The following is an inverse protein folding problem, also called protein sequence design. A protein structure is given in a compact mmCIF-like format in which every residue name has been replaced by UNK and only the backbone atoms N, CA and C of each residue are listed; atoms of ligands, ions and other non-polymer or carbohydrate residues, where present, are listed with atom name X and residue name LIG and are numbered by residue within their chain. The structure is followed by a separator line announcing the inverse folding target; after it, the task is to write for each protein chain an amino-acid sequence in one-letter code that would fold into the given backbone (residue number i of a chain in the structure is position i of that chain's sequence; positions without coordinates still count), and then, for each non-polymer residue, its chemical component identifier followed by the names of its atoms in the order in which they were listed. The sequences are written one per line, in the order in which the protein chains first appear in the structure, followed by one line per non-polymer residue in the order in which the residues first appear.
data_IF_909274130600
#
_entry.id   IF_909274130600
#
_cell.length_a   1.000
_cell.length_b   1.000
_cell.length_c   1.000
_cell.angle_alpha   90.00
_cell.angle_beta   90.00
_cell.angle_gamma   90.00
#
_symmetry.space_group_name_H-M   'P 1'
#
loop_
_entity.id
_entity.type
_entity.pdbx_description
1 polymer ?
#
# COMPACT_ATOMS: atom_id res chain seq x y z
N UNK A 1 27.71 -47.63 10.82
CA UNK A 1 27.01 -46.43 11.06
C UNK A 1 25.34 -46.45 10.60
N UNK A 2 24.33 -47.22 10.34
CA UNK A 2 23.36 -47.10 9.49
C UNK A 2 22.51 -45.76 9.55
N UNK A 3 21.85 -45.38 8.47
CA UNK A 3 21.09 -43.98 8.34
C UNK A 3 20.01 -44.30 8.80
N UNK A 4 19.54 -45.06 9.80
CA UNK A 4 18.67 -45.08 10.14
C UNK A 4 18.52 -44.56 11.63
N UNK A 5 20.04 -44.73 12.26
CA UNK A 5 20.43 -44.60 13.54
C UNK A 5 20.57 -43.10 13.34
N UNK A 6 21.38 -42.30 12.29
CA UNK A 6 21.82 -41.01 12.49
C UNK A 6 20.23 -40.25 12.05
N UNK A 7 19.29 -40.88 11.74
CA UNK A 7 17.95 -40.43 11.79
C UNK A 7 16.98 -40.28 13.00
N UNK A 8 17.29 -41.03 13.85
CA UNK A 8 16.80 -41.60 15.29
C UNK A 8 17.72 -40.06 16.15
N UNK A 9 18.84 -40.08 15.87
CA UNK A 9 19.61 -39.43 16.77
C UNK A 9 19.05 -37.71 16.68
N UNK A 10 18.65 -37.28 14.88
CA UNK A 10 17.95 -35.79 14.95
C UNK A 10 17.03 -35.86 15.20
N UNK A 11 16.07 -36.80 15.35
CA UNK A 11 14.90 -36.65 15.77
C UNK A 11 14.76 -36.03 17.11
N UNK A 12 15.53 -36.75 17.98
CA UNK A 12 15.94 -36.53 19.65
C UNK A 12 16.21 -35.22 19.76
N UNK A 13 17.42 -34.77 18.97
CA UNK A 13 17.83 -33.42 19.34
C UNK A 13 16.96 -32.32 18.69
N UNK A 14 15.76 -32.63 17.91
CA UNK A 14 14.98 -31.80 17.74
C UNK A 14 13.80 -31.50 19.06
N UNK A 15 13.46 -32.51 19.40
CA UNK A 15 12.25 -32.65 21.21
C UNK A 15 12.73 -31.40 21.92
N UNK A 16 14.27 -31.53 22.34
CA UNK A 16 14.67 -30.87 23.21
C UNK A 16 14.60 -29.49 23.14
N UNK A 17 14.56 -28.55 22.00
CA UNK A 17 14.44 -27.29 21.17
C UNK A 17 13.23 -26.71 21.55
N UNK A 18 12.14 -27.57 22.05
CA UNK A 18 10.86 -26.96 22.07
C UNK A 18 10.02 -27.34 23.09
N UNK A 19 11.52 -26.91 24.59
CA UNK A 19 10.39 -26.64 25.71
C UNK A 19 10.38 -25.02 25.84
N UNK A 20 9.03 -24.85 26.15
CA UNK A 20 8.42 -23.58 26.11
C UNK A 20 8.78 -23.36 27.23
N UNK A 21 9.76 -22.71 27.68
CA UNK A 21 10.45 -21.83 29.02
C UNK A 21 8.85 -21.64 29.79
N UNK A 22 8.40 -21.95 31.10
CA UNK A 22 7.29 -21.51 31.56
C UNK A 22 7.20 -19.55 31.72
N UNK A 23 7.19 -19.23 30.92
CA UNK A 23 6.91 -17.67 31.69
C UNK A 23 5.90 -17.43 32.12
N UNK A 24 6.07 -17.18 33.32
CA UNK A 24 6.09 -17.04 34.74
C UNK A 24 4.63 -16.06 34.28
N UNK A 25 3.35 -15.98 35.02
CA UNK A 25 2.42 -15.40 35.11
C UNK A 25 2.51 -14.17 35.36
N UNK A 26 3.05 -13.93 36.55
CA UNK A 26 2.92 -12.79 36.71
C UNK A 26 4.10 -11.66 35.96
N UNK A 27 4.67 -11.96 35.06
CA UNK A 27 4.94 -10.85 33.69
C UNK A 27 3.87 -10.51 33.07
N UNK A 28 2.99 -11.48 32.58
CA UNK A 28 1.81 -10.66 32.00
C UNK A 28 1.45 -10.17 32.65
N UNK A 29 0.92 -10.03 34.18
CA UNK A 29 0.36 -8.99 34.35
C UNK A 29 0.79 -7.83 34.89
N UNK A 30 1.77 -7.54 34.56
CA UNK A 30 2.87 -6.10 34.39
C UNK A 30 2.16 -5.45 33.41
N UNK A 31 1.93 -5.41 32.27
CA UNK A 31 1.89 -4.95 31.28
C UNK A 31 0.50 -4.81 31.07
N UNK A 32 -0.77 -5.02 31.86
CA UNK A 32 -1.87 -4.65 31.91
C UNK A 32 -2.30 -3.27 32.79
N UNK A 33 -1.06 -3.05 34.06
CA UNK A 33 -1.68 -1.66 34.55
C UNK A 33 -0.99 -0.22 34.32
N UNK A 34 -0.77 0.32 32.66
CA UNK A 34 -1.02 1.62 32.39
C UNK A 34 -1.69 1.16 31.30
N UNK A 35 -3.39 1.72 31.96
CA UNK A 35 -4.09 2.91 31.21
C UNK A 35 -3.74 4.15 31.19
N UNK A 36 -2.64 4.85 31.49
CA UNK A 36 -2.62 6.78 31.30
C UNK A 36 -1.52 6.34 30.20
N UNK A 37 -1.97 6.49 29.26
CA UNK A 37 -1.90 7.60 27.87
C UNK A 37 -2.49 6.96 26.74
N UNK A 38 -3.58 6.50 26.56
CA UNK A 38 -4.98 6.68 25.47
C UNK A 38 -5.09 8.18 24.87
N UNK A 39 -4.50 9.59 24.96
CA UNK A 39 -4.51 10.86 24.06
C UNK A 39 -5.82 9.96 22.87
N UNK A 40 -6.62 10.74 22.96
CA UNK A 40 -7.68 11.01 21.49
C UNK A 40 -7.07 12.00 20.69
N UNK A 41 -6.08 11.31 20.28
CA UNK A 41 -5.46 11.59 18.35
C UNK A 41 -6.48 11.33 17.30
N UNK A 42 -7.93 11.90 17.96
CA UNK A 42 -9.07 11.93 16.91
C UNK A 42 -9.56 13.01 17.41
N UNK A 43 -8.97 14.18 16.50
CA UNK A 43 -9.66 15.31 15.95
C UNK A 43 -8.81 16.70 15.37
N UNK A 44 -7.90 16.52 14.64
CA UNK A 44 -6.60 16.74 13.93
C UNK A 44 -7.31 16.89 12.69
N UNK A 45 -7.98 18.14 12.73
CA UNK A 45 -8.52 18.17 11.34
C UNK A 45 -7.61 18.63 10.22
N UNK A 46 -7.69 17.98 9.16
CA UNK A 46 -6.66 17.42 7.95
C UNK A 46 -6.22 19.07 7.70
N UNK A 47 -6.54 20.00 8.18
CA UNK A 47 -6.04 21.12 7.35
C UNK A 47 -4.65 21.68 8.11
N UNK A 48 -4.29 21.15 9.72
CA UNK A 48 -3.57 21.48 10.39
C UNK A 48 -2.54 20.54 9.92
N UNK A 49 -2.55 19.31 9.63
CA UNK A 49 -1.58 18.93 9.21
C UNK A 49 -0.67 19.10 8.15
N UNK A 50 -1.11 19.67 7.18
CA UNK A 50 -0.44 19.92 6.19
C UNK A 50 0.51 21.90 5.86
N UNK A 51 0.18 22.25 7.29
CA UNK A 51 0.63 23.30 7.79
C UNK A 51 2.61 22.79 8.01
N UNK A 52 2.50 21.65 8.90
CA UNK A 52 4.01 21.28 9.45
C UNK A 52 4.47 20.58 8.10
N UNK A 53 4.49 21.12 7.12
CA UNK A 53 5.65 20.08 5.93
C UNK A 53 6.34 21.62 6.18
N UNK A 54 7.29 21.01 6.68
CA UNK A 54 8.63 21.71 6.74
C UNK A 54 9.46 22.65 5.42
N UNK A 55 9.65 23.59 5.76
CA UNK A 55 9.44 24.43 4.20
C UNK A 55 10.99 24.39 3.78
N UNK A 56 12.16 22.82 4.32
CA UNK A 56 12.84 22.65 3.82
C UNK A 56 13.34 21.63 2.85
N UNK A 57 11.88 20.59 3.06
CA UNK A 57 11.40 19.83 1.87
C UNK A 57 11.21 19.77 1.12
N UNK A 58 12.20 19.59 -0.02
CA UNK A 58 12.57 19.79 -1.85
C UNK A 58 11.44 18.90 -2.12
N UNK A 59 10.68 19.53 -2.60
CA UNK A 59 9.30 18.84 -3.84
C UNK A 59 9.89 17.46 -4.09
N UNK A 60 9.50 16.32 -3.63
CA UNK A 60 9.39 15.06 -4.55
C UNK A 60 8.80 15.22 -5.58
N UNK A 61 9.53 15.19 -6.79
CA UNK A 61 9.13 14.99 -7.81
C UNK A 61 8.13 13.44 -8.04
N UNK A 62 6.72 14.12 -8.63
CA UNK A 62 6.00 13.20 -8.79
C UNK A 62 6.30 12.03 -9.79
N UNK A 63 6.37 10.75 -9.20
CA UNK A 63 6.87 9.50 -10.39
C UNK A 63 5.30 9.63 -11.47
N UNK A 64 6.03 9.67 -12.76
CA UNK A 64 5.40 9.37 -13.94
C UNK A 64 4.43 8.35 -14.11
N UNK A 65 3.04 8.71 -14.16
CA UNK A 65 2.37 8.05 -14.58
C UNK A 65 2.44 6.68 -15.34
N UNK A 66 1.53 6.04 -15.16
CA UNK A 66 2.25 4.11 -16.43
C UNK A 66 1.45 4.77 -17.57
N UNK A 67 2.15 4.38 -18.41
CA UNK A 67 1.31 4.32 -20.05
C UNK A 67 0.30 2.95 -19.81
N UNK A 68 -0.30 3.00 -21.03
CA UNK A 68 -0.98 2.27 -21.75
C UNK A 68 -0.46 0.92 -21.37
N UNK A 69 0.50 0.51 -21.89
CA UNK A 69 1.37 -0.68 -22.32
C UNK A 69 2.25 -0.76 -21.02
N UNK A 70 2.47 -0.07 -20.21
CA UNK A 70 3.18 -0.51 -19.03
C UNK A 70 1.66 -1.45 -18.26
N UNK A 71 1.00 -0.77 -17.95
CA UNK A 71 -0.47 -1.32 -17.76
C UNK A 71 -0.92 -2.87 -18.60
N UNK A 72 -0.42 -2.64 -19.39
CA UNK A 72 -1.08 -4.19 -20.40
C UNK A 72 -0.05 -4.95 -19.70
N UNK A 73 0.97 -4.68 -19.88
CA UNK A 73 2.51 -5.60 -19.44
C UNK A 73 1.94 -6.01 -18.17
N UNK A 74 2.05 -4.83 -16.83
CA UNK A 74 1.41 -6.02 -15.84
C UNK A 74 0.01 -6.29 -15.87
N UNK A 75 -1.01 -6.10 -16.46
CA UNK A 75 -2.13 -7.23 -16.49
C UNK A 75 -1.86 -8.71 -16.95
N UNK A 76 -0.75 -8.12 -17.92
CA UNK A 76 -0.52 -10.13 -18.98
C UNK A 76 0.37 -10.39 -17.69
N UNK A 77 1.75 -10.37 -17.35
CA UNK A 77 1.96 -10.82 -16.48
C UNK A 77 1.32 -11.46 -15.34
N UNK A 78 -0.10 -10.77 -14.42
CA UNK A 78 -0.72 -10.95 -13.61
C UNK A 78 -1.92 -12.40 -14.10
N UNK A 79 -2.44 -11.97 -15.16
CA UNK A 79 -3.21 -13.78 -16.10
C UNK A 79 -2.00 -14.47 -16.37
N UNK A 80 -0.95 -14.13 -16.45
CA UNK A 80 -0.04 -15.74 -16.77
C UNK A 80 0.44 -16.52 -15.32
N UNK A 81 0.67 -15.69 -14.31
CA UNK A 81 1.28 -15.77 -12.66
C UNK A 81 0.23 -14.99 -12.11
N UNK A 82 -1.00 -16.39 -11.98
CA UNK A 82 -1.93 -15.81 -10.82
C UNK A 82 -1.64 -15.39 -9.32
N UNK A 83 -0.37 -16.34 -8.57
CA UNK A 83 0.24 -16.23 -7.55
C UNK A 83 1.03 -14.80 -7.54
N UNK A 84 1.67 -14.51 -8.30
CA UNK A 84 2.32 -12.78 -8.16
C UNK A 84 1.84 -12.09 -6.95
N UNK A 85 2.94 -11.75 -6.16
CA UNK A 85 2.42 -10.47 -5.45
C UNK A 85 2.45 -9.11 -6.03
N UNK A 86 1.55 -7.78 -5.73
CA UNK A 86 2.14 -7.05 -6.07
C UNK A 86 4.05 -6.55 -6.09
N UNK A 87 4.11 -7.00 -4.66
CA UNK A 87 5.53 -6.47 -4.71
C UNK A 87 6.48 -7.57 -5.76
N UNK A 88 6.36 -8.74 -5.78
CA UNK A 88 7.06 -9.38 -7.10
C UNK A 88 6.76 -8.84 -8.71
N UNK A 89 5.97 -8.23 -9.06
CA UNK A 89 5.26 -8.09 -9.99
C UNK A 89 6.14 -6.37 -10.44
N UNK A 90 5.89 -5.50 -8.84
CA UNK A 90 6.85 -4.45 -9.24
C UNK A 90 8.79 -4.81 -9.69
N UNK A 91 8.55 -5.61 -8.90
CA UNK A 91 10.45 -5.92 -9.11
C UNK A 91 10.90 -6.48 -10.76
N UNK A 92 9.47 -7.42 -10.91
CA UNK A 92 9.59 -7.61 -12.46
C UNK A 92 9.56 -6.49 -13.48
N UNK A 93 8.74 -5.90 -12.93
CA UNK A 93 8.30 -4.61 -14.52
C UNK A 93 9.47 -3.38 -13.77
N UNK A 94 9.72 -2.97 -12.84
CA UNK A 94 10.07 -2.02 -12.25
C UNK A 94 9.36 -0.48 -12.22
N UNK A 95 8.45 -0.88 -12.02
CA UNK A 95 7.07 -0.58 -11.15
C UNK A 95 7.30 -0.06 -9.44
N UNK A 96 6.79 0.96 -9.10
CA UNK A 96 6.56 0.78 -7.41
C UNK A 96 5.21 -0.43 -7.82
N UNK A 97 4.88 -0.86 -6.24
CA UNK A 97 3.40 -1.80 -6.11
C UNK A 97 2.47 -0.84 -5.96
N UNK A 98 2.33 0.66 -5.46
CA UNK A 98 1.32 1.06 -6.16
C UNK A 98 0.80 1.57 -7.12
N UNK A 99 1.79 1.60 -8.61
CA UNK A 99 1.36 1.63 -9.62
C UNK A 99 1.33 0.51 -10.38
N UNK A 100 1.72 -0.61 -9.94
CA UNK A 100 1.15 -2.08 -10.26
C UNK A 100 -0.45 -2.10 -9.58
N UNK A 101 -0.50 -1.82 -8.55
CA UNK A 101 -1.90 -1.63 -8.06
C UNK A 101 -2.99 -1.52 -8.99
N UNK A 102 -2.37 0.11 -9.30
CA UNK A 102 -3.34 1.09 -9.82
C UNK A 102 -3.52 0.31 -11.57
N UNK A 103 -2.36 0.05 -11.77
CA UNK A 103 -2.54 -0.97 -13.17
C UNK A 103 -3.89 -1.58 -13.49
N UNK A 104 -3.46 -2.78 -12.26
CA UNK A 104 -4.87 -3.94 -12.28
C UNK A 104 -6.05 -2.83 -12.08
N UNK A 105 -6.79 -2.37 -11.09
CA UNK A 105 -7.59 -1.83 -10.82
C UNK A 105 -8.12 -1.02 -11.63
N UNK A 106 -7.13 -0.10 -12.17
CA UNK A 106 -7.44 1.32 -12.80
C UNK A 106 -8.34 0.91 -14.21
N UNK A 107 -8.58 2.04 -14.90
CA UNK A 107 -8.55 1.72 -16.40
C UNK A 107 -7.47 1.50 -17.51
N UNK A 108 -7.39 0.80 -18.05
CA UNK A 108 -6.61 0.77 -19.38
C UNK A 108 -6.30 1.66 -19.82
N UNK A 109 -7.53 2.48 -20.53
CA UNK A 109 -7.40 3.97 -20.88
C UNK A 109 -7.74 4.46 -20.15
N UNK A 110 -7.13 5.93 -20.32
CA UNK A 110 -7.61 7.38 -19.40
C UNK A 110 -9.01 7.81 -20.33
N UNK A 111 -10.10 7.77 -19.02
CA UNK A 111 -11.58 8.22 -19.44
C UNK A 111 -11.22 9.22 -20.08
N UNK A 112 -12.10 9.85 -21.14
CA UNK A 112 -12.23 10.99 -21.86
C UNK A 112 -12.96 11.95 -21.00
N UNK A 113 -12.25 13.04 -20.46
CA UNK A 113 -13.06 14.06 -19.79
C UNK A 113 -13.83 14.51 -20.84
N UNK A 114 -15.53 14.15 -20.38
CA UNK A 114 -16.71 14.77 -21.30
C UNK A 114 -16.29 16.68 -20.81
N UNK A 115 -15.25 17.30 -21.82
CA UNK A 115 -15.38 18.45 -21.20
C UNK A 115 -16.76 19.28 -21.32
N UNK A 116 -17.07 19.79 -20.25
CA UNK A 116 -18.22 20.87 -19.97
C UNK A 116 -18.78 21.44 -21.38
N UNK A 117 -18.95 21.34 -22.50
CA UNK A 117 -18.57 21.95 -23.40
C UNK A 117 -20.32 21.81 -24.12
N UNK A 118 -21.04 21.12 -22.95
CA UNK A 118 -22.61 21.21 -23.16
C UNK A 118 -23.03 22.55 -22.47
N UNK A 119 -22.77 22.45 -21.14
CA UNK A 119 -23.47 23.90 -20.77
C UNK A 119 -23.09 25.45 -21.44
N UNK A 120 -21.92 25.08 -21.92
CA UNK A 120 -21.79 26.55 -22.77
C UNK A 120 -22.53 27.03 -24.32
N UNK A 121 -23.40 25.77 -24.45
CA UNK A 121 -23.63 25.99 -25.99
C UNK A 121 -24.99 26.05 -25.18
N UNK A 122 -26.00 26.04 -24.04
CA UNK A 122 -26.92 26.16 -23.51
C UNK A 122 -27.45 27.43 -22.85
N UNK A 123 -26.24 27.81 -22.69
CA UNK A 123 -25.91 29.64 -21.67
C UNK A 123 -26.20 30.50 -23.14
N UNK A 124 -27.53 30.85 -22.91
CA UNK A 124 -27.85 32.38 -23.22
C UNK A 124 -26.65 33.54 -23.11
N UNK A 125 -26.19 34.11 -24.25
CA UNK A 125 -25.12 35.60 -23.91
C UNK A 125 -25.94 36.13 -22.75
N UNK A 126 -25.31 36.35 -21.74
CA UNK A 126 -25.36 37.58 -20.66
C UNK A 126 -25.65 38.84 -21.70
N UNK A 127 -26.71 39.79 -21.26
CA UNK A 127 -26.75 40.75 -22.20
C UNK A 127 -25.67 41.77 -22.01
N UNK A 128 -24.60 42.48 -22.75
CA UNK A 128 -23.95 43.51 -22.43
C UNK A 128 -24.75 44.91 -21.93
N UNK A 129 -24.86 45.24 -21.14
CA UNK A 129 -25.49 46.71 -20.50
C UNK A 129 -24.01 47.43 -20.72
N UNK A 130 -24.30 48.36 -22.01
CA UNK A 130 -23.14 49.54 -21.87
C UNK A 130 -23.85 51.00 -20.81
N UNK A 131 -22.56 51.25 -19.55
CA UNK A 131 -23.32 52.42 -19.12
C UNK A 131 -22.79 53.60 -19.97
#
# INVERSE_FOLDING_TARGET
MDLEQKLECLKRKRLELTSPEPVDAEEMARLQQNPQVREPLANLSRSKVNRLRDPNRIPQKRAKPLTRDDKFQVRTLKKYFPGLTYIQLAQKTGFTARQVQAALHGPLTPKKRTCFRKVRENAQPIPFNPK
#
